data_IF_443182341333
#
_entry.id   IF_443182341333
#
_cell.length_a   1.000
_cell.length_b   1.000
_cell.length_c   1.000
_cell.angle_alpha   90.00
_cell.angle_beta   90.00
_cell.angle_gamma   90.00
#
_symmetry.space_group_name_H-M   'P 1'
#
loop_
_entity.id
_entity.type
_entity.pdbx_description
1 polymer ?
#
# COMPACT_ATOMS: atom_id res chain seq x y z
N UNK A 1 18.42 -0.93 16.30
CA UNK A 1 17.51 -2.21 16.51
C UNK A 1 17.68 -3.09 15.09
N UNK A 2 17.60 -3.75 14.84
CA UNK A 2 17.66 -4.97 13.74
C UNK A 2 16.42 -5.45 13.51
N UNK A 3 15.77 -5.23 12.68
CA UNK A 3 14.37 -6.17 12.23
C UNK A 3 14.72 -7.97 12.13
N UNK A 4 13.84 -8.58 12.71
CA UNK A 4 14.31 -9.99 12.84
C UNK A 4 13.68 -10.56 11.32
N UNK A 5 14.96 -11.37 10.54
CA UNK A 5 14.52 -12.02 9.29
C UNK A 5 12.85 -12.57 9.39
N UNK A 6 12.15 -12.16 8.14
CA UNK A 6 10.99 -12.87 7.96
C UNK A 6 9.82 -12.51 8.98
N UNK A 7 10.02 -11.21 9.29
CA UNK A 7 9.11 -10.93 10.67
C UNK A 7 8.12 -9.78 9.64
N UNK A 8 6.99 -10.14 8.53
CA UNK A 8 5.94 -9.25 8.15
C UNK A 8 4.67 -8.93 9.18
N UNK A 9 4.57 -9.96 10.14
CA UNK A 9 4.31 -9.41 11.83
C UNK A 9 4.56 -8.17 12.21
N UNK A 10 5.59 -7.81 12.29
CA UNK A 10 6.44 -6.41 12.82
C UNK A 10 6.69 -5.04 11.91
N UNK A 11 6.55 -5.79 10.92
CA UNK A 11 6.61 -4.73 9.96
C UNK A 11 4.84 -3.60 9.50
N UNK A 12 4.76 -2.62 9.94
CA UNK A 12 4.13 -1.59 9.52
C UNK A 12 3.21 -1.70 8.26
N UNK A 13 4.26 -1.79 7.38
CA UNK A 13 4.08 -2.09 6.29
C UNK A 13 3.43 -3.28 6.06
N UNK A 14 3.84 -4.20 6.26
CA UNK A 14 3.03 -5.51 5.91
C UNK A 14 1.80 -6.28 6.65
N UNK A 15 1.91 -5.82 8.07
CA UNK A 15 0.56 -5.84 7.86
C UNK A 15 -0.70 -4.93 8.12
N UNK A 16 -0.10 -4.19 7.63
CA UNK A 16 -1.39 -3.15 7.86
C UNK A 16 -1.60 -2.30 6.78
N UNK A 17 -0.36 -1.47 6.21
CA UNK A 17 -0.65 -0.41 4.88
C UNK A 17 -0.21 -1.40 4.05
N UNK A 18 -0.09 -2.24 3.29
CA UNK A 18 -0.13 -2.65 2.13
C UNK A 18 -1.58 -3.45 1.91
N UNK A 19 -2.56 -3.80 2.87
CA UNK A 19 -3.34 -4.22 3.06
C UNK A 19 -4.82 -3.04 2.72
N UNK A 20 -4.39 -2.18 3.62
CA UNK A 20 -5.01 -0.84 3.03
C UNK A 20 -4.72 -0.34 1.42
N UNK A 21 -3.39 -0.44 1.06
CA UNK A 21 -3.57 0.05 -0.27
C UNK A 21 -3.96 -0.94 -1.15
N UNK A 22 -4.15 -2.04 -1.14
CA UNK A 22 -4.70 -3.45 -1.92
C UNK A 22 -6.43 -2.52 -1.92
N UNK A 23 -7.03 -2.62 -0.67
CA UNK A 23 -8.04 -2.63 -0.55
C UNK A 23 -8.68 -1.40 -1.56
N UNK A 24 -7.54 -0.25 -1.51
CA UNK A 24 -8.13 0.93 -2.27
C UNK A 24 -7.18 1.07 -3.91
N UNK A 25 -6.24 0.21 -4.05
CA UNK A 25 -6.31 -0.06 -5.25
C UNK A 25 -7.21 -0.19 -6.88
N UNK A 26 -7.38 -0.04 -7.17
CA UNK A 26 -8.37 0.23 -8.40
C UNK A 26 -7.86 0.39 -9.34
N UNK A 27 -8.58 -0.09 -10.56
CA UNK A 27 -7.71 -0.25 -11.95
C UNK A 27 -8.16 1.18 -12.62
N UNK A 28 -6.67 1.09 -12.84
CA UNK A 28 -6.59 2.92 -13.53
C UNK A 28 -6.27 2.73 -14.64
N UNK A 29 -6.98 3.24 -16.08
CA UNK A 29 -6.78 2.64 -17.33
C UNK A 29 -5.83 3.95 -17.85
N UNK A 30 -5.32 4.45 -17.10
CA UNK A 30 -4.61 5.76 -17.64
C UNK A 30 -3.77 6.60 -16.62
N UNK A 31 -2.80 7.73 -16.87
CA UNK A 31 -2.15 7.79 -16.14
C UNK A 31 -3.13 9.43 -15.08
N UNK A 32 -3.81 9.69 -15.79
CA UNK A 32 -4.84 10.96 -15.05
C UNK A 32 -5.37 9.99 -14.09
N UNK A 33 -6.30 9.31 -14.20
CA UNK A 33 -7.22 8.49 -13.57
C UNK A 33 -6.76 7.58 -12.02
N UNK A 34 -5.36 7.22 -12.47
CA UNK A 34 -3.77 7.38 -11.24
C UNK A 34 -3.79 8.30 -10.42
N UNK A 35 -3.65 9.30 -11.22
CA UNK A 35 -3.02 10.51 -10.88
C UNK A 35 -4.13 11.60 -9.84
N UNK A 36 -5.11 11.31 -10.05
CA UNK A 36 -6.99 11.74 -9.11
C UNK A 36 -7.22 10.70 -8.28
N UNK A 37 -6.68 9.26 -8.24
CA UNK A 37 -6.92 8.26 -7.06
C UNK A 37 -5.70 8.70 -5.76
N UNK A 38 -4.82 8.91 -6.55
CA UNK A 38 -3.40 9.06 -5.40
C UNK A 38 -3.74 10.87 -4.69
N UNK A 39 -4.32 11.54 -5.71
CA UNK A 39 -4.12 12.98 -4.88
C UNK A 39 -5.78 13.39 -3.99
N UNK A 40 -6.47 12.61 -4.63
CA UNK A 40 -7.85 12.32 -3.33
C UNK A 40 -7.97 11.08 -2.48
N UNK A 41 -6.68 10.39 -2.26
CA UNK A 41 -6.37 9.60 -0.48
C UNK A 41 -5.98 10.04 0.62
#
# INVERSE_FOLDING_TARGET
MQHPPISPDLSSCDFWLFDLIKENLTDQSDLQSLYDAVVNF
#
